data_IF_470180898706
#
_entry.id   IF_470180898706
#
_cell.length_a   1.000
_cell.length_b   1.000
_cell.length_c   1.000
_cell.angle_alpha   90.00
_cell.angle_beta   90.00
_cell.angle_gamma   90.00
#
_symmetry.space_group_name_H-M   'P 1'
#
loop_
_entity.id
_entity.type
_entity.pdbx_description
1 polymer ?
#
# COMPACT_ATOMS: atom_id res chain seq x y z
N UNK A 1 17.28 0.13 10.28
CA UNK A 1 16.18 -0.39 9.50
C UNK A 1 15.33 0.31 9.37
N UNK A 2 15.07 0.76 7.95
CA UNK A 2 13.77 1.14 8.02
C UNK A 2 12.74 0.79 8.26
N UNK A 3 12.16 1.03 9.11
CA UNK A 3 10.66 0.33 9.81
C UNK A 3 9.53 0.82 7.96
N UNK A 4 9.21 -0.82 7.57
CA UNK A 4 8.33 0.06 6.52
C UNK A 4 6.92 -0.07 7.08
N UNK A 5 6.14 1.27 6.97
CA UNK A 5 4.80 1.77 7.13
C UNK A 5 3.69 1.44 6.15
N UNK A 6 2.33 1.37 6.48
CA UNK A 6 1.62 1.49 5.56
C UNK A 6 1.45 2.73 4.75
N UNK A 7 0.98 3.13 3.94
CA UNK A 7 1.01 4.07 2.87
C UNK A 7 -0.58 4.84 3.50
N UNK A 8 -1.89 3.76 3.82
CA UNK A 8 -2.76 4.05 4.32
C UNK A 8 -3.19 4.00 5.35
N UNK A 9 -2.28 3.19 6.67
CA UNK A 9 -3.20 3.05 7.94
C UNK A 9 -1.57 3.41 8.87
N UNK A 10 -0.61 3.56 8.17
CA UNK A 10 0.56 4.00 8.88
C UNK A 10 0.89 2.60 9.74
N UNK A 11 0.48 1.60 9.83
CA UNK A 11 0.87 -0.09 10.52
C UNK A 11 2.13 -0.53 9.90
N UNK A 12 3.04 -1.67 10.79
CA UNK A 12 4.32 -2.04 10.77
C UNK A 12 3.83 -2.97 8.91
N UNK A 13 4.87 -2.58 8.10
CA UNK A 13 4.75 -3.73 6.77
C UNK A 13 5.97 -4.92 7.06
N UNK A 14 5.30 -5.69 7.76
CA UNK A 14 5.95 -6.99 7.95
C UNK A 14 6.27 -7.67 7.04
N UNK A 15 6.68 -9.48 6.89
CA UNK A 15 6.65 -9.97 5.39
C UNK A 15 5.36 -10.36 4.92
N UNK A 16 4.35 -10.13 5.14
CA UNK A 16 3.14 -10.26 4.67
C UNK A 16 2.73 -8.98 4.03
N UNK A 17 3.69 -8.41 3.15
CA UNK A 17 3.39 -6.72 2.35
C UNK A 17 3.03 -7.17 1.06
N UNK A 18 1.48 -6.38 0.91
CA UNK A 18 0.99 -6.45 -0.31
C UNK A 18 1.78 -5.61 -1.10
N UNK A 19 2.29 -5.82 -2.48
CA UNK A 19 2.98 -5.29 -3.67
C UNK A 19 1.32 -4.64 -4.67
N UNK A 20 1.14 -3.21 -4.64
CA UNK A 20 0.11 -2.66 -5.59
C UNK A 20 0.49 -1.56 -6.27
N UNK A 21 0.69 -2.00 -7.93
CA UNK A 21 1.15 -1.10 -9.05
C UNK A 21 0.18 -0.24 -8.81
N UNK A 22 0.80 1.54 -8.56
CA UNK A 22 -0.21 2.61 -8.90
C UNK A 22 0.34 3.47 -10.21
N UNK A 23 0.13 2.92 -11.40
CA UNK A 23 1.00 4.14 -12.37
C UNK A 23 2.19 3.60 -12.58
N UNK A 24 3.31 4.05 -12.70
CA UNK A 24 4.25 3.74 -12.94
C UNK A 24 5.16 3.22 -11.58
N UNK A 25 4.04 3.51 -10.16
CA UNK A 25 5.12 3.19 -8.78
C UNK A 25 4.60 2.12 -8.67
N UNK A 26 5.29 1.81 -7.56
CA UNK A 26 4.48 0.18 -6.57
C UNK A 26 4.87 0.69 -5.33
N UNK A 27 4.01 0.59 -4.69
CA UNK A 27 3.68 0.79 -3.23
C UNK A 27 3.02 -0.60 -2.48
N UNK A 28 3.94 -0.41 -1.36
CA UNK A 28 3.70 -1.41 -0.48
C UNK A 28 2.51 -1.65 0.71
N UNK A 29 1.36 -2.66 1.06
CA UNK A 29 0.92 -2.14 1.97
C UNK A 29 0.47 -3.49 2.59
N UNK A 30 0.06 -3.25 3.99
CA UNK A 30 0.02 -4.16 5.07
C UNK A 30 -1.31 -4.92 4.58
N UNK A 31 -2.13 -5.03 3.76
CA UNK A 31 -3.44 -6.08 3.65
C UNK A 31 -4.16 -5.67 2.18
N UNK A 32 -4.90 -6.53 1.70
CA UNK A 32 -5.83 -6.14 0.44
C UNK A 32 -6.49 -4.78 0.37
N UNK A 33 -7.18 -4.53 1.51
CA UNK A 33 -8.43 -3.30 1.62
C UNK A 33 -7.43 -2.08 1.77
N UNK A 34 -5.64 -2.58 2.18
CA UNK A 34 -5.49 -0.95 1.69
C UNK A 34 -4.83 -1.23 0.61
N UNK A 35 -4.65 -1.62 0.19
CA UNK A 35 -4.12 -1.67 -1.60
C UNK A 35 -5.28 -1.35 -2.47
N UNK A 36 -6.88 -2.14 -1.77
CA UNK A 36 -7.86 -1.63 -2.50
C UNK A 36 -8.26 -0.05 -2.37
N UNK A 37 -8.10 0.56 -1.20
CA UNK A 37 -8.10 1.76 -0.85
C UNK A 37 -7.27 2.74 -1.99
N UNK A 38 -5.64 2.55 -1.98
CA UNK A 38 -5.08 3.04 -2.38
C UNK A 38 -5.27 2.88 -4.08
N UNK A 39 -5.79 2.07 -5.04
CA UNK A 39 -6.77 1.74 -6.11
C UNK A 39 -7.20 2.76 -6.67
N UNK A 40 -8.43 2.64 -5.54
CA UNK A 40 -9.25 3.64 -5.74
C UNK A 40 -9.26 5.03 -5.63
N UNK A 41 -8.46 5.63 -4.54
CA UNK A 41 -7.94 6.65 -4.63
C UNK A 41 -7.17 7.48 -5.38
N UNK A 42 -6.65 6.48 -6.44
CA UNK A 42 -6.09 6.96 -7.64
C UNK A 42 -6.89 7.15 -8.85
N UNK A 43 -7.64 5.61 -8.94
CA UNK A 43 -9.12 6.13 -9.90
C UNK A 43 -9.95 7.10 -9.84
N UNK A 44 -10.30 7.69 -8.54
CA UNK A 44 -11.26 8.92 -8.30
C UNK A 44 -10.41 10.26 -9.03
N UNK A 45 -9.57 10.50 -10.19
CA UNK A 45 -8.76 11.30 -10.55
C UNK A 45 -9.50 11.77 -11.69
#
# INVERSE_FOLDING_TARGET
MAEKTCAVCDDKLDATVIEVKIGDQTVEVCCEECALKLREARTAS
#
